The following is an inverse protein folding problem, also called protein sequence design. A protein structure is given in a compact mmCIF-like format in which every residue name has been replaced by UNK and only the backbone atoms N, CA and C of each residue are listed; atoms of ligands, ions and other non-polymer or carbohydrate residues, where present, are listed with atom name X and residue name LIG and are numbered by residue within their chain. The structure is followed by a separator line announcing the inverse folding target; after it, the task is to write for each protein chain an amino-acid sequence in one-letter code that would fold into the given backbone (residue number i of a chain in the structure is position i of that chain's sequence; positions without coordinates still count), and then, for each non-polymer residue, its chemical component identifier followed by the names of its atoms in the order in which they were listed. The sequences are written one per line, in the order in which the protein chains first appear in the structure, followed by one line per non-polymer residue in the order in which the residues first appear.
data_IF_695255526298
#
_entry.id   IF_695255526298
#
_cell.length_a   1.000
_cell.length_b   1.000
_cell.length_c   1.000
_cell.angle_alpha   90.00
_cell.angle_beta   90.00
_cell.angle_gamma   90.00
#
_symmetry.space_group_name_H-M   'P 1'
#
loop_
_entity.id
_entity.type
_entity.pdbx_description
1 polymer ?
#
# COMPACT_ATOMS: atom_id res chain seq x y z
N UNK A 1 33.83 9.30 -26.87
CA UNK A 1 33.88 8.78 -26.12
C UNK A 1 33.00 9.73 -24.74
N UNK A 2 33.16 10.99 -25.09
CA UNK A 2 32.48 12.12 -24.14
C UNK A 2 31.15 11.65 -24.01
N UNK A 3 30.27 11.59 -25.22
CA UNK A 3 28.98 11.96 -25.58
C UNK A 3 28.29 10.34 -24.93
N UNK A 4 29.22 9.25 -25.08
CA UNK A 4 28.57 8.42 -24.22
C UNK A 4 28.60 8.57 -22.94
N UNK A 5 29.47 9.10 -22.21
CA UNK A 5 29.92 9.35 -21.06
C UNK A 5 28.46 10.06 -19.92
N UNK A 6 27.89 11.35 -21.00
CA UNK A 6 27.18 11.84 -20.63
C UNK A 6 25.66 11.39 -21.04
N UNK A 7 25.78 10.48 -21.66
CA UNK A 7 24.22 9.41 -21.74
C UNK A 7 24.44 8.88 -20.77
N UNK A 8 25.14 8.21 -20.20
CA UNK A 8 25.30 7.48 -19.07
C UNK A 8 25.08 7.93 -17.89
N UNK A 9 25.85 9.47 -17.46
CA UNK A 9 24.95 9.94 -16.56
C UNK A 9 23.77 10.92 -16.82
N UNK A 10 22.91 11.25 -17.75
CA UNK A 10 21.85 11.72 -17.82
C UNK A 10 21.04 10.34 -17.35
N UNK A 11 21.12 9.21 -17.22
CA UNK A 11 20.01 7.89 -17.34
C UNK A 11 19.89 7.57 -15.88
N UNK A 12 21.67 7.54 -15.27
CA UNK A 12 21.54 7.34 -13.71
C UNK A 12 21.02 8.56 -12.94
N UNK A 13 20.49 10.20 -13.83
CA UNK A 13 19.85 11.08 -12.74
C UNK A 13 18.57 10.77 -12.96
N UNK A 14 18.19 10.03 -14.03
CA UNK A 14 16.36 9.80 -14.84
C UNK A 14 16.32 8.87 -13.61
N UNK A 15 17.13 7.94 -13.60
CA UNK A 15 16.36 6.58 -12.89
C UNK A 15 16.40 6.82 -11.17
N UNK A 16 17.70 7.84 -11.00
CA UNK A 16 17.53 8.36 -9.24
C UNK A 16 16.38 8.99 -8.88
N UNK A 17 15.84 9.74 -9.63
CA UNK A 17 14.52 10.58 -9.68
C UNK A 17 13.42 9.75 -9.67
N UNK A 18 13.28 8.82 -9.97
CA UNK A 18 12.04 8.00 -9.66
C UNK A 18 11.25 7.85 -8.37
N UNK A 19 12.74 7.34 -7.04
CA UNK A 19 12.44 7.00 -6.08
C UNK A 19 11.78 8.63 -5.46
N UNK A 20 12.23 9.77 -5.87
CA UNK A 20 11.57 10.97 -4.70
C UNK A 20 10.09 11.07 -5.45
N UNK A 21 9.33 10.24 -6.29
CA UNK A 21 7.75 10.32 -6.28
C UNK A 21 7.26 9.20 -5.26
N UNK A 22 7.70 8.07 -5.20
CA UNK A 22 7.38 7.38 -4.01
C UNK A 22 7.43 7.93 -2.29
N UNK A 23 7.50 9.39 -1.98
CA UNK A 23 7.73 10.26 -1.03
C UNK A 23 8.48 9.71 0.14
N UNK A 24 9.19 10.33 0.64
CA UNK A 24 10.27 9.98 1.77
C UNK A 24 8.92 8.78 2.76
N UNK A 25 9.75 7.97 2.94
CA UNK A 25 9.62 6.87 4.00
C UNK A 25 8.99 7.55 5.58
N UNK A 26 7.61 7.54 6.13
CA UNK A 26 7.39 7.89 7.21
C UNK A 26 6.71 6.83 8.23
N UNK A 27 7.56 7.04 9.49
CA UNK A 27 6.69 6.22 10.01
C UNK A 27 5.41 5.94 10.46
N UNK A 28 5.54 4.64 10.57
CA UNK A 28 3.55 4.18 10.76
C UNK A 28 3.05 4.62 12.31
N UNK A 29 1.72 5.36 12.08
CA UNK A 29 1.21 6.08 13.36
C UNK A 29 1.25 5.05 14.52
N UNK A 30 1.07 5.49 15.67
CA UNK A 30 0.96 4.70 16.66
C UNK A 30 -0.35 3.75 16.74
N UNK A 31 0.28 2.35 16.90
CA UNK A 31 -0.81 1.36 17.27
C UNK A 31 -1.80 1.44 18.13
N UNK A 32 -3.00 1.83 17.56
CA UNK A 32 -4.60 1.35 18.06
C UNK A 32 -5.14 0.27 18.56
N UNK A 33 -5.85 0.07 19.05
CA UNK A 33 -7.32 -0.43 19.65
C UNK A 33 -7.79 -1.49 18.47
N UNK A 34 -7.74 -1.07 17.33
CA UNK A 34 -8.15 -1.37 15.93
C UNK A 34 -7.22 -1.24 14.77
N UNK A 35 -7.48 -2.23 13.73
CA UNK A 35 -6.62 -1.95 12.75
C UNK A 35 -6.76 -0.43 12.16
N UNK A 36 -5.80 -0.14 11.64
CA UNK A 36 -5.32 1.57 11.32
C UNK A 36 -5.15 1.39 9.47
N UNK A 37 -5.83 2.17 8.62
CA UNK A 37 -4.97 2.42 7.13
C UNK A 37 -3.82 3.21 7.36
N UNK A 38 -3.10 2.50 7.39
CA UNK A 38 -1.96 3.62 6.63
C UNK A 38 -1.52 3.38 5.11
N UNK A 39 -0.40 4.21 4.74
CA UNK A 39 -0.23 4.90 3.30
C UNK A 39 0.80 3.75 3.12
N UNK A 40 1.38 3.74 2.17
CA UNK A 40 2.37 2.63 0.96
C UNK A 40 3.61 3.29 1.39
N UNK A 41 3.94 4.71 2.09
CA UNK A 41 5.28 5.51 2.18
C UNK A 41 4.83 5.16 4.00
N UNK A 42 4.31 4.68 4.79
CA UNK A 42 4.35 4.34 6.16
C UNK A 42 4.71 2.58 6.50
N UNK A 43 4.93 1.75 5.37
CA UNK A 43 4.79 0.39 5.11
C UNK A 43 6.46 0.13 6.01
N UNK A 44 6.95 1.06 6.03
CA UNK A 44 8.53 1.06 6.39
C UNK A 44 8.98 0.22 7.64
N UNK A 45 9.95 -0.55 7.87
CA UNK A 45 9.90 -1.40 8.98
C UNK A 45 9.52 -2.18 9.40
N UNK A 46 7.97 -2.84 8.51
CA UNK A 46 6.89 -3.43 9.08
C UNK A 46 6.61 -4.44 8.17
N UNK A 47 6.55 -5.80 8.65
CA UNK A 47 6.74 -7.29 7.95
C UNK A 47 5.09 -7.38 7.79
N UNK A 48 5.42 -7.62 6.39
CA UNK A 48 4.02 -7.81 5.76
C UNK A 48 3.86 -9.47 5.92
N UNK A 49 2.62 -9.82 6.49
CA UNK A 49 2.15 -11.39 6.88
C UNK A 49 1.02 -12.06 6.03
N UNK A 50 0.65 -11.21 5.02
CA UNK A 50 -0.37 -12.15 4.08
C UNK A 50 -1.73 -10.67 3.95
N UNK A 51 -2.17 -11.11 2.81
CA UNK A 51 -3.25 -10.62 1.68
C UNK A 51 -4.42 -10.56 2.32
N UNK A 52 -5.90 -9.91 2.06
CA UNK A 52 -7.18 -9.95 1.90
C UNK A 52 -7.63 -9.35 0.94
N UNK A 53 -8.93 -9.69 0.31
CA UNK A 53 -9.70 -8.94 -0.76
C UNK A 53 -10.64 -9.28 -0.27
N UNK A 54 -12.01 -8.11 -0.25
CA UNK A 54 -13.27 -8.20 0.18
C UNK A 54 -14.33 -7.75 -1.41
N UNK A 55 -14.85 -8.42 -1.51
CA UNK A 55 -15.80 -8.43 -2.54
C UNK A 55 -16.88 -8.13 -1.93
N UNK A 56 -17.71 -6.76 -2.03
CA UNK A 56 -18.94 -6.65 -1.37
C UNK A 56 -19.59 -5.66 -3.06
N UNK A 57 -21.14 -6.00 -3.03
CA UNK A 57 -22.06 -5.83 -3.71
C UNK A 57 -22.77 -4.19 -2.94
N UNK A 58 -21.74 -3.26 -3.30
CA UNK A 58 -22.71 -2.25 -2.92
C UNK A 58 -21.70 -0.78 -3.12
N UNK A 59 -22.08 0.13 -1.94
CA UNK A 59 -21.30 1.60 -2.19
C UNK A 59 -19.06 0.83 -1.66
N UNK A 60 -18.55 1.64 -2.49
CA UNK A 60 -17.25 1.45 -1.84
C UNK A 60 -16.85 1.65 -0.58
N UNK A 61 -18.10 2.16 0.70
CA UNK A 61 -17.57 2.09 1.99
C UNK A 61 -17.54 1.20 2.45
N UNK A 62 -18.73 -0.16 1.84
CA UNK A 62 -19.09 -1.41 2.21
C UNK A 62 -18.05 -2.51 2.27
N UNK A 63 -17.20 -2.09 0.65
CA UNK A 63 -15.92 -3.19 0.81
C UNK A 63 -14.62 -2.61 1.76
N UNK A 64 -14.86 -1.15 2.28
CA UNK A 64 -14.08 -0.82 3.22
C UNK A 64 -14.06 -1.38 4.26
N UNK A 65 -15.28 -1.49 4.93
CA UNK A 65 -15.93 -2.29 6.28
C UNK A 65 -15.64 -3.48 6.23
N UNK A 66 -16.18 -4.40 5.18
CA UNK A 66 -15.51 -6.04 5.10
C UNK A 66 -13.96 -5.86 5.23
N UNK A 67 -13.06 -5.26 4.85
CA UNK A 67 -12.08 -4.91 4.85
C UNK A 67 -11.33 -5.02 6.46
N UNK A 68 -11.64 -3.98 6.78
CA UNK A 68 -11.50 -3.72 8.50
C UNK A 68 -11.90 -5.14 9.08
N UNK A 69 -13.13 -5.58 8.79
CA UNK A 69 -13.51 -6.69 9.46
C UNK A 69 -12.27 -7.58 9.09
N UNK A 70 -12.36 -7.85 8.28
CA UNK A 70 -10.90 -9.19 7.84
C UNK A 70 -9.67 -8.53 8.46
N UNK A 71 -9.26 -7.76 8.74
CA UNK A 71 -8.27 -6.94 9.29
C UNK A 71 -7.88 -7.46 10.57
N UNK A 72 -9.36 -6.98 11.57
CA UNK A 72 -9.72 -7.76 12.61
C UNK A 72 -9.59 -8.74 13.44
N UNK A 73 -10.10 -9.95 12.28
CA UNK A 73 -10.22 -11.05 12.54
C UNK A 73 -8.88 -11.85 12.36
N UNK A 74 -8.02 -11.39 11.29
CA UNK A 74 -6.23 -11.40 10.97
C UNK A 74 -5.43 -10.76 11.86
N UNK A 75 -6.24 -10.29 13.37
CA UNK A 75 -5.45 -9.01 14.56
C UNK A 75 -4.51 -8.63 13.46
N UNK A 76 -4.46 -7.81 12.74
CA UNK A 76 -3.38 -6.68 12.35
C UNK A 76 -3.90 -5.90 13.03
N UNK A 77 -2.64 -4.96 13.13
CA UNK A 77 -2.30 -3.31 13.92
C UNK A 77 -2.54 -2.26 12.82
N UNK A 78 -2.73 -2.95 11.24
CA UNK A 78 -2.22 -2.27 9.94
C UNK A 78 -2.86 -2.56 8.93
N UNK A 79 -3.61 -2.10 7.65
CA UNK A 79 -3.94 -2.48 6.42
C UNK A 79 -3.58 -1.65 5.39
N UNK A 80 -3.48 -1.77 4.18
CA UNK A 80 -3.23 -0.70 3.54
C UNK A 80 -4.09 -0.71 2.26
N UNK A 81 -4.82 0.23 1.78
CA UNK A 81 -6.10 -0.17 0.46
C UNK A 81 -4.75 -0.06 -0.66
N UNK A 82 -4.67 -1.33 -1.68
CA UNK A 82 -4.03 -0.78 -2.46
C UNK A 82 -4.13 -0.26 -4.06
N UNK A 83 -5.24 -1.16 -4.43
CA UNK A 83 -5.91 -0.55 -5.48
C UNK A 83 -7.59 -1.17 -5.09
N UNK A 84 -8.36 -0.15 -6.12
CA UNK A 84 -9.70 0.06 -5.96
C UNK A 84 -10.17 0.04 -7.13
N UNK A 85 -10.86 -0.82 -7.65
CA UNK A 85 -11.62 -1.33 -8.91
C UNK A 85 -12.94 -1.81 -9.05
N UNK A 86 -13.56 -0.44 -9.90
CA UNK A 86 -15.12 -0.75 -9.76
C UNK A 86 -15.60 -1.42 -11.05
N UNK A 87 -15.72 -2.77 -10.85
CA UNK A 87 -16.14 -3.53 -11.86
C UNK A 87 -17.53 -3.57 -11.86
N UNK A 88 -17.97 -3.31 -13.44
CA UNK A 88 -19.52 -3.47 -13.70
C UNK A 88 -20.44 -4.82 -13.06
N UNK A 89 -19.31 -5.45 -13.12
CA UNK A 89 -19.53 -6.95 -11.95
C UNK A 89 -18.78 -6.39 -10.70
N UNK A 90 -19.25 -6.49 -9.41
CA UNK A 90 -19.20 -5.35 -8.95
C UNK A 90 -17.94 -6.64 -8.18
N UNK A 91 -16.85 -6.26 -7.94
CA UNK A 91 -16.02 -5.95 -6.60
C UNK A 91 -14.21 -5.99 -6.97
N UNK A 92 -13.51 -5.29 -5.65
CA UNK A 92 -12.79 -4.63 -5.90
C UNK A 92 -11.64 -5.51 -5.28
N UNK A 93 -10.22 -5.51 -5.72
CA UNK A 93 -9.03 -6.08 -5.42
C UNK A 93 -8.03 -5.56 -4.32
N UNK A 94 -7.92 -5.52 -3.26
CA UNK A 94 -6.78 -4.81 -2.28
C UNK A 94 -5.84 -6.01 -1.69
N UNK A 95 -4.72 -5.13 -1.93
CA UNK A 95 -3.45 -6.11 -1.00
C UNK A 95 -3.30 -5.44 -0.27
N UNK A 96 -4.03 -6.48 1.60
CA UNK A 96 -3.67 -6.24 2.59
C UNK A 96 -2.22 -6.25 2.76
N UNK A 97 -1.50 -5.57 3.54
CA UNK A 97 -0.20 -6.36 4.22
C UNK A 97 -0.34 -5.84 6.06
N UNK A 98 -0.23 -7.13 6.51
CA UNK A 98 -0.60 -7.53 7.34
C UNK A 98 1.00 -7.20 8.20
N UNK A 99 0.88 -6.36 9.31
CA UNK A 99 2.14 -5.81 9.80
C UNK A 99 2.33 -6.41 11.71
N UNK A 100 3.31 -7.01 11.78
CA UNK A 100 3.89 -7.15 13.08
C UNK A 100 5.36 -6.13 13.13
N UNK A 101 5.57 -5.73 14.48
CA UNK A 101 6.69 -4.58 14.53
C UNK A 101 7.82 -5.94 14.40
#
# INVERSE_FOLDING_TARGET
MVMRRFAALLLTLALGGCSVLEGSPQPAPPVADHPQEIRRNQTEGLQRMGTVTALERGSPADVENAIKAKAVAAKADYYVIVLVDETIVTGTMVLAGHFIP
#
